data_IF_018379049082
#
_entry.id   IF_018379049082
#
_cell.length_a   1.000
_cell.length_b   1.000
_cell.length_c   1.000
_cell.angle_alpha   90.00
_cell.angle_beta   90.00
_cell.angle_gamma   90.00
#
_symmetry.space_group_name_H-M   'P 1'
#
loop_
_entity.id
_entity.type
_entity.pdbx_description
1 polymer ?
#
# COMPACT_ATOMS: atom_id res chain seq x y z
N UNK A 1 -8.06 -31.58 -6.13
CA UNK A 1 -7.68 -31.71 -5.02
C UNK A 1 -7.52 -30.95 -4.37
N UNK A 2 -7.74 -31.11 -2.88
CA UNK A 2 -7.85 -30.01 -2.09
C UNK A 2 -6.65 -28.63 -2.23
N UNK A 3 -6.47 -27.06 -2.53
CA UNK A 3 -5.61 -26.79 -2.57
C UNK A 3 -4.35 -26.65 -1.08
N UNK A 4 -3.04 -26.64 -1.11
CA UNK A 4 -2.07 -26.31 -0.31
C UNK A 4 -2.63 -25.10 0.35
N UNK A 5 -3.19 -25.05 1.62
CA UNK A 5 -3.46 -23.82 2.31
C UNK A 5 -2.27 -23.22 3.41
N UNK A 6 -1.34 -22.53 3.50
CA UNK A 6 -1.07 -21.61 4.70
C UNK A 6 -2.09 -21.02 5.39
N UNK A 7 -1.71 -20.78 7.01
CA UNK A 7 -2.37 -19.82 7.46
C UNK A 7 -1.46 -18.88 8.17
N UNK A 8 -1.86 -18.04 7.73
CA UNK A 8 -0.74 -16.39 8.63
C UNK A 8 -2.27 -15.47 9.62
N UNK A 9 -1.77 -15.57 11.09
CA UNK A 9 -2.69 -15.07 11.77
C UNK A 9 -1.97 -14.15 12.26
N UNK A 10 -2.28 -12.86 12.57
CA UNK A 10 -1.87 -11.37 13.30
C UNK A 10 -1.72 -12.06 14.80
N UNK A 11 -1.15 -11.28 15.59
CA UNK A 11 -0.57 -11.68 17.36
C UNK A 11 -2.55 -11.23 17.89
N UNK A 12 -3.65 -11.02 17.61
CA UNK A 12 -4.75 -11.04 17.88
C UNK A 12 -5.08 -12.08 18.82
N UNK A 13 -5.47 -12.35 19.41
CA UNK A 13 -6.49 -13.62 20.33
C UNK A 13 -7.39 -14.23 18.66
N UNK A 14 -8.37 -13.34 18.78
CA UNK A 14 -9.63 -13.70 17.55
C UNK A 14 -8.90 -14.28 16.30
N UNK A 15 -8.41 -13.99 15.50
CA UNK A 15 -7.23 -14.28 14.87
C UNK A 15 -6.24 -15.75 14.66
N UNK A 16 -5.66 -15.63 16.27
CA UNK A 16 -5.00 -17.08 16.74
C UNK A 16 -5.95 -17.91 16.84
N UNK A 17 -7.25 -17.80 17.42
CA UNK A 17 -8.43 -18.38 17.34
C UNK A 17 -8.83 -19.23 16.09
N UNK A 18 -9.07 -18.29 14.99
CA UNK A 18 -9.62 -18.36 13.70
C UNK A 18 -8.55 -19.59 13.22
N UNK A 19 -7.30 -19.37 13.48
CA UNK A 19 -6.12 -19.88 12.78
C UNK A 19 -5.99 -21.23 13.39
N UNK A 20 -6.36 -21.81 14.49
CA UNK A 20 -6.06 -22.97 14.93
C UNK A 20 -7.19 -23.33 15.00
N UNK A 21 -8.83 -23.03 14.32
CA UNK A 21 -9.69 -23.34 14.26
C UNK A 21 -9.71 -24.22 12.43
N UNK A 22 -9.30 -23.12 11.95
CA UNK A 22 -9.35 -23.31 10.32
C UNK A 22 -8.25 -24.46 10.16
N UNK A 23 -6.89 -24.49 10.61
CA UNK A 23 -5.81 -25.67 10.39
C UNK A 23 -6.20 -27.16 10.63
N UNK A 24 -6.83 -26.79 12.15
CA UNK A 24 -7.39 -28.06 11.98
C UNK A 24 -8.54 -28.76 11.44
N UNK A 25 -8.62 -28.00 10.17
CA UNK A 25 -10.21 -28.14 9.33
C UNK A 25 -9.36 -28.55 7.96
N UNK A 26 -8.76 -27.72 7.35
CA UNK A 26 -8.03 -27.68 6.42
C UNK A 26 -7.12 -28.08 6.24
N UNK A 27 -6.53 -28.50 7.35
CA UNK A 27 -4.87 -28.73 7.06
C UNK A 27 -3.83 -27.42 7.29
N UNK A 28 -2.61 -27.05 7.58
CA UNK A 28 -1.95 -26.10 7.34
C UNK A 28 -0.37 -26.51 7.18
N UNK A 29 0.08 -25.57 5.83
CA UNK A 29 1.53 -26.41 5.26
C UNK A 29 2.30 -25.40 5.31
N UNK A 30 3.66 -25.01 5.17
CA UNK A 30 4.69 -24.41 5.12
C UNK A 30 3.97 -22.95 4.23
N UNK A 31 4.40 -21.91 4.34
CA UNK A 31 4.12 -20.46 3.12
C UNK A 31 4.72 -21.08 1.69
N UNK A 32 6.00 -21.36 1.80
CA UNK A 32 6.83 -21.37 0.81
C UNK A 32 6.37 -22.95 0.06
N UNK A 33 5.58 -23.47 0.71
CA UNK A 33 4.79 -25.47 0.28
C UNK A 33 3.41 -24.48 -0.20
N UNK A 34 2.88 -23.35 0.08
CA UNK A 34 1.19 -23.42 -0.30
C UNK A 34 0.87 -22.87 -1.73
N UNK A 35 -0.24 -23.55 -1.92
CA UNK A 35 -0.48 -22.47 -2.98
C UNK A 35 -1.49 -21.46 -2.82
N UNK A 36 -1.89 -21.56 -1.78
CA UNK A 36 -2.81 -20.10 -1.32
C UNK A 36 -2.36 -19.89 0.30
N UNK A 37 -1.88 -18.50 0.86
CA UNK A 37 -1.79 -18.23 1.84
C UNK A 37 -3.28 -17.14 2.26
N UNK A 38 -3.89 -18.23 3.21
CA UNK A 38 -4.45 -16.92 4.46
C UNK A 38 -4.83 -16.32 5.27
N UNK A 39 -4.89 -15.30 5.21
CA UNK A 39 -4.69 -14.21 6.02
C UNK A 39 -5.29 -13.67 6.95
N UNK A 40 -5.13 -13.85 8.51
CA UNK A 40 -6.48 -13.84 8.93
C UNK A 40 -5.89 -12.54 10.07
N UNK A 41 -6.60 -11.83 9.93
CA UNK A 41 -6.28 -9.92 10.98
C UNK A 41 -7.26 -9.07 10.13
N UNK A 42 -6.73 -7.78 10.06
CA UNK A 42 -7.20 -6.43 9.09
C UNK A 42 -5.82 -5.89 7.85
N UNK A 43 -6.43 -5.03 7.48
CA UNK A 43 -5.35 -4.70 6.20
C UNK A 43 -3.94 -4.54 6.91
N UNK A 44 -3.35 -3.78 7.70
CA UNK A 44 -2.18 -3.94 8.68
C UNK A 44 -1.50 -4.98 8.29
N UNK A 45 -1.99 -6.36 8.70
CA UNK A 45 -1.23 -7.41 9.12
C UNK A 45 -1.40 -8.01 7.62
N UNK A 46 -2.78 -7.65 6.53
CA UNK A 46 -2.42 -7.99 5.22
C UNK A 46 -1.12 -7.50 4.71
N UNK A 47 -1.30 -6.13 4.52
CA UNK A 47 -0.10 -5.45 3.97
C UNK A 47 1.74 -5.97 4.38
N UNK A 48 1.50 -6.42 5.71
CA UNK A 48 2.87 -7.22 6.27
C UNK A 48 2.74 -8.81 5.78
N UNK A 49 1.85 -8.83 5.26
CA UNK A 49 2.18 -10.56 5.00
C UNK A 49 2.44 -10.52 3.38
N UNK A 50 2.12 -9.53 2.69
CA UNK A 50 2.49 -9.48 1.74
C UNK A 50 3.88 -8.95 1.11
N UNK A 51 4.44 -8.27 1.78
CA UNK A 51 6.15 -7.97 1.95
C UNK A 51 6.84 -8.78 2.23
N UNK A 52 6.38 -9.75 3.07
CA UNK A 52 7.07 -10.89 3.82
C UNK A 52 6.89 -11.81 2.48
N UNK A 53 6.08 -11.93 2.19
CA UNK A 53 5.67 -12.83 1.39
C UNK A 53 5.89 -12.84 -0.22
N UNK A 54 6.63 -11.96 -0.60
CA UNK A 54 6.27 -11.04 -2.23
C UNK A 54 7.44 -12.04 -2.84
N UNK A 55 8.56 -13.00 -2.35
CA UNK A 55 9.23 -13.74 -3.44
C UNK A 55 8.46 -14.94 -3.76
N UNK A 56 7.40 -15.59 -2.71
CA UNK A 56 6.77 -16.83 -3.31
C UNK A 56 5.63 -16.19 -4.44
N UNK A 57 5.12 -15.26 -4.47
CA UNK A 57 4.93 -14.77 -5.35
C UNK A 57 3.01 -16.29 -5.99
N UNK A 58 2.94 -16.12 -4.07
CA UNK A 58 1.70 -16.77 -3.74
C UNK A 58 0.76 -15.94 -3.81
N UNK A 59 -0.46 -16.03 -3.84
CA UNK A 59 -1.89 -15.47 -4.17
C UNK A 59 -2.24 -15.66 -2.66
N UNK A 60 -2.72 -14.53 -2.37
CA UNK A 60 -3.40 -14.18 -0.45
C UNK A 60 -4.27 -13.84 -0.85
N UNK A 61 -5.41 -14.61 0.12
CA UNK A 61 -6.81 -14.25 0.75
C UNK A 61 -7.09 -13.87 2.05
N UNK A 62 -6.95 -12.58 2.21
CA UNK A 62 -8.10 -12.10 3.19
C UNK A 62 -8.86 -12.38 4.04
N UNK A 63 -8.98 -13.09 5.33
CA UNK A 63 -10.42 -13.19 6.18
C UNK A 63 -10.41 -12.34 7.25
N UNK A 64 -11.79 -11.53 7.41
CA UNK A 64 -11.26 -10.48 8.49
C UNK A 64 -11.64 -10.64 9.62
N UNK A 65 -10.23 -10.66 11.12
CA UNK A 65 -10.70 -10.64 11.96
C UNK A 65 -9.90 -9.45 12.94
N UNK A 66 -10.47 -8.34 12.42
CA UNK A 66 -9.94 -7.15 13.18
C UNK A 66 -10.95 -6.48 12.60
N UNK A 67 -11.30 -5.09 13.32
CA UNK A 67 -11.77 -4.05 12.12
C UNK A 67 -12.10 -4.28 10.37
N UNK A 68 -13.47 -3.50 10.21
CA UNK A 68 -13.69 -3.73 8.61
C UNK A 68 -12.55 -3.06 7.80
N UNK A 69 -12.07 -4.45 7.18
CA UNK A 69 -10.80 -3.57 6.27
C UNK A 69 -11.31 -3.75 4.71
N UNK A 70 -10.26 -3.19 3.81
CA UNK A 70 -10.05 -2.74 2.36
C UNK A 70 -9.99 -4.28 1.95
N UNK A 71 -8.55 -4.76 2.10
CA UNK A 71 -8.07 -5.75 1.41
C UNK A 71 -8.89 -7.07 2.00
N UNK A 72 -9.71 -7.15 2.63
CA UNK A 72 -10.24 -8.59 3.58
C UNK A 72 -11.64 -9.26 2.96
N UNK A 73 -11.85 -10.29 2.73
CA UNK A 73 -13.19 -10.74 2.76
C UNK A 73 -13.61 -11.11 4.10
N UNK A 74 -15.33 -11.44 4.13
CA UNK A 74 -15.55 -12.20 5.14
C UNK A 74 -14.70 -13.20 5.83
N UNK A 75 -15.35 -13.14 6.98
CA UNK A 75 -14.41 -14.54 8.06
C UNK A 75 -15.42 -15.95 8.16
N UNK A 76 -14.88 -16.68 7.80
CA UNK A 76 -16.69 -18.27 7.59
C UNK A 76 -15.28 -19.67 7.57
N UNK A 77 -15.71 -20.43 8.83
CA UNK A 77 -14.98 -21.90 9.49
C UNK A 77 -15.34 -22.65 8.05
N UNK A 78 -16.57 -22.53 7.63
CA UNK A 78 -17.23 -23.90 6.75
C UNK A 78 -16.69 -23.99 5.30
N UNK A 79 -16.97 -22.96 4.36
CA UNK A 79 -16.91 -23.22 2.77
C UNK A 79 -15.65 -22.54 2.18
N UNK A 80 -14.30 -22.62 2.76
CA UNK A 80 -13.04 -21.75 2.67
C UNK A 80 -12.81 -22.87 1.22
N UNK A 81 -13.08 -23.88 1.29
CA UNK A 81 -12.32 -24.15 -0.10
C UNK A 81 -13.08 -24.33 -1.38
N UNK A 82 -14.51 -24.15 -1.03
CA UNK A 82 -15.40 -23.38 -2.07
C UNK A 82 -14.76 -22.21 -2.45
N UNK A 83 -14.91 -21.07 -1.53
CA UNK A 83 -14.55 -19.86 -1.75
C UNK A 83 -13.27 -19.61 -2.23
N UNK A 84 -12.33 -20.36 -2.14
CA UNK A 84 -11.12 -20.25 -2.81
C UNK A 84 -11.41 -20.63 -4.32
N UNK A 85 -12.29 -21.83 -4.88
CA UNK A 85 -12.16 -22.05 -5.87
C UNK A 85 -13.33 -21.31 -6.72
N UNK A 86 -13.35 -20.52 -6.64
CA UNK A 86 -14.25 -19.62 -7.37
C UNK A 86 -14.05 -17.88 -6.86
N UNK A 87 -13.01 -17.69 -6.21
CA UNK A 87 -12.48 -16.72 -5.61
C UNK A 87 -11.79 -15.60 -7.09
N UNK A 88 -11.76 -14.50 -7.21
CA UNK A 88 -11.45 -13.61 -8.08
C UNK A 88 -10.40 -13.13 -7.58
N UNK A 89 -8.94 -13.00 -8.88
CA UNK A 89 -7.77 -12.41 -8.47
C UNK A 89 -7.54 -11.39 -8.83
N UNK A 90 -7.14 -10.59 -8.49
CA UNK A 90 -6.67 -8.70 -8.58
C UNK A 90 -5.19 -9.03 -8.00
N UNK A 91 -4.58 -8.36 -9.41
CA UNK A 91 -2.96 -7.88 -9.19
C UNK A 91 -2.78 -6.52 -8.74
N UNK A 92 -1.74 -6.30 -7.58
CA UNK A 92 -1.49 -5.18 -7.67
C UNK A 92 -0.32 -4.85 -7.92
N UNK A 93 0.60 -3.67 -8.26
CA UNK A 93 2.16 -3.69 -8.41
C UNK A 93 2.27 -2.44 -7.20
N UNK A 94 3.80 -2.82 -6.52
CA UNK A 94 3.66 -2.01 -5.92
C UNK A 94 4.86 -0.66 -6.12
N UNK A 95 4.70 0.39 -5.64
CA UNK A 95 5.65 1.52 -5.35
C UNK A 95 7.26 1.06 -5.05
N UNK A 96 8.02 1.24 -6.00
CA UNK A 96 9.56 1.98 -5.28
C UNK A 96 10.11 2.85 -4.88
N UNK A 97 10.29 2.96 -3.64
CA UNK A 97 11.11 4.05 -3.28
C UNK A 97 12.57 4.21 -3.30
N UNK A 98 13.23 5.24 -3.81
CA UNK A 98 14.47 5.40 -3.42
C UNK A 98 14.52 6.72 -2.58
N UNK A 99 15.24 7.01 -1.55
CA UNK A 99 15.29 8.04 -0.26
C UNK A 99 16.88 7.99 -0.41
N UNK A 100 17.29 9.56 -0.30
CA UNK A 100 19.00 9.61 0.24
C UNK A 100 18.62 10.50 1.42
N UNK A 101 19.05 9.89 2.80
CA UNK A 101 18.74 10.52 3.90
C UNK A 101 20.82 11.59 3.73
N UNK A 102 20.49 12.44 4.87
CA UNK A 102 21.40 13.21 4.59
C UNK A 102 22.86 12.87 5.53
N UNK A 103 23.36 11.68 5.48
CA UNK A 103 24.11 10.71 6.10
C UNK A 103 24.90 10.35 4.72
N UNK A 104 24.38 10.37 3.15
CA UNK A 104 24.53 9.87 2.08
C UNK A 104 23.55 8.75 1.76
N UNK A 105 23.52 7.86 2.78
CA UNK A 105 22.87 6.13 2.26
C UNK A 105 21.72 6.66 1.48
N UNK A 106 21.31 5.92 0.11
CA UNK A 106 20.54 5.50 -0.27
C UNK A 106 19.52 4.29 0.36
N UNK A 107 18.09 4.45 0.63
CA UNK A 107 17.47 3.58 1.21
C UNK A 107 16.24 3.23 0.31
N UNK A 108 16.51 2.10 -0.39
CA UNK A 108 15.52 1.35 -0.88
C UNK A 108 13.85 0.43 -0.38
N UNK A 109 12.96 0.77 -0.50
CA UNK A 109 11.55 0.10 -0.07
C UNK A 109 11.03 0.16 -1.05
N UNK A 110 9.78 -0.93 -0.76
CA UNK A 110 8.58 -0.77 -1.86
C UNK A 110 7.06 -0.67 -0.80
N UNK A 111 6.15 -0.06 -1.53
CA UNK A 111 4.83 0.26 -0.78
C UNK A 111 3.74 0.27 -1.68
N UNK A 112 3.04 -1.16 -0.81
CA UNK A 112 1.43 -1.66 -1.66
C UNK A 112 0.15 -0.41 -1.78
N UNK A 113 0.44 0.77 -0.40
CA UNK A 113 -0.30 1.57 -0.76
C UNK A 113 -0.03 2.53 -1.62
N UNK A 114 1.19 3.17 -0.70
CA UNK A 114 1.61 4.81 -0.79
C UNK A 114 2.98 5.10 -0.22
N UNK A 115 3.86 5.79 -1.19
CA UNK A 115 5.19 6.36 -0.07
C UNK A 115 4.95 7.83 -0.02
N UNK A 116 4.71 8.54 1.25
CA UNK A 116 4.78 9.47 1.94
C UNK A 116 5.89 10.24 2.09
N UNK A 117 6.04 11.57 2.12
CA UNK A 117 7.08 12.22 2.69
C UNK A 117 6.58 13.33 3.50
N UNK A 118 6.84 13.63 4.71
CA UNK A 118 5.93 14.22 5.80
C UNK A 118 7.34 15.17 6.76
N UNK A 119 6.75 16.42 7.23
CA UNK A 119 7.56 17.18 7.93
C UNK A 119 8.10 16.24 9.12
N UNK A 120 9.41 16.35 9.65
CA UNK A 120 10.04 15.62 10.85
C UNK A 120 10.10 17.09 12.16
N UNK A 121 9.30 17.56 11.71
CA UNK A 121 9.55 19.01 12.74
C UNK A 121 8.42 20.49 12.55
N UNK A 122 8.17 21.10 13.52
CA UNK A 122 7.38 22.27 13.38
C UNK A 122 7.12 22.72 12.19
N UNK A 123 8.41 22.94 11.00
CA UNK A 123 8.09 24.03 10.45
C UNK A 123 7.80 23.28 9.03
N UNK A 124 6.75 23.58 7.95
CA UNK A 124 5.94 22.76 7.02
C UNK A 124 7.18 22.55 6.09
N UNK A 125 7.60 21.50 5.57
CA UNK A 125 8.24 21.13 4.26
C UNK A 125 8.37 21.85 3.32
N UNK A 126 9.29 22.31 2.52
CA UNK A 126 9.58 22.62 0.94
C UNK A 126 9.70 21.75 0.02
N UNK A 127 9.29 21.35 -0.81
CA UNK A 127 9.53 20.23 -2.20
C UNK A 127 9.58 21.01 -2.92
N UNK A 128 10.56 20.21 -3.73
CA UNK A 128 10.75 20.41 -5.34
C UNK A 128 9.97 19.17 -6.02
N UNK A 129 9.30 19.30 -6.97
CA UNK A 129 8.23 18.14 -7.29
C UNK A 129 9.01 18.18 -9.02
N UNK A 130 9.84 16.98 -9.89
CA UNK A 130 9.67 16.63 -11.10
C UNK A 130 9.23 15.63 -10.93
N UNK A 131 8.54 15.48 -12.52
CA UNK A 131 8.17 14.30 -13.21
C UNK A 131 9.22 13.90 -14.67
N UNK A 132 9.66 12.67 -14.31
CA UNK A 132 10.30 11.77 -15.71
C UNK A 132 11.12 13.29 -15.71
N UNK A 133 12.14 13.34 -14.45
CA UNK A 133 13.68 14.74 -14.79
C UNK A 133 12.75 16.03 -15.33
N UNK A 134 11.66 16.47 -15.98
CA UNK A 134 11.32 17.92 -15.51
C UNK A 134 10.67 17.72 -14.99
N UNK A 135 11.34 19.48 -14.09
CA UNK A 135 10.42 20.14 -12.90
C UNK A 135 8.83 20.82 -13.48
N UNK A 136 8.11 20.64 -12.35
CA UNK A 136 6.63 20.73 -12.34
C UNK A 136 6.17 21.48 -11.40
N UNK A 137 6.90 21.66 -10.45
CA UNK A 137 6.75 22.66 -9.28
C UNK A 137 7.80 22.81 -8.33
N UNK A 138 8.00 24.13 -8.54
CA UNK A 138 9.45 24.90 -8.47
C UNK A 138 9.31 24.69 -6.63
N UNK A 139 8.44 24.95 -5.65
CA UNK A 139 8.54 24.86 -4.59
C UNK A 139 6.53 24.56 -3.84
N UNK A 140 6.57 23.76 -3.29
CA UNK A 140 5.58 22.77 -2.65
C UNK A 140 5.72 23.17 -0.98
N UNK A 141 4.83 24.01 -0.21
CA UNK A 141 5.26 24.39 1.06
C UNK A 141 3.71 23.73 1.61
N UNK A 142 4.24 22.86 1.85
CA UNK A 142 2.95 21.69 3.00
C UNK A 142 3.37 21.13 4.33
N UNK A 143 2.79 20.19 4.72
CA UNK A 143 2.95 19.48 5.60
C UNK A 143 3.52 18.05 4.78
N UNK A 144 3.41 17.46 3.89
CA UNK A 144 3.53 16.46 3.39
C UNK A 144 3.07 16.55 1.67
N UNK A 145 3.90 15.53 1.42
CA UNK A 145 3.39 15.09 0.14
C UNK A 145 3.34 13.27 -0.23
N UNK A 146 2.61 12.68 -1.06
CA UNK A 146 2.41 11.58 -1.35
C UNK A 146 2.29 11.06 -2.74
N UNK A 147 3.11 9.96 -3.05
CA UNK A 147 2.21 8.93 -4.51
C UNK A 147 1.71 7.93 -4.07
N UNK A 148 0.46 7.81 -4.49
CA UNK A 148 -0.65 6.48 -4.30
C UNK A 148 -0.65 5.57 -5.09
N UNK A 149 -0.65 4.27 -5.34
CA UNK A 149 -1.13 3.20 -5.84
C UNK A 149 -3.00 3.49 -6.22
N UNK A 150 -3.40 2.72 -7.29
CA UNK A 150 -4.86 2.29 -7.10
C UNK A 150 -5.65 1.67 -6.16
N UNK A 151 -4.23 0.77 -5.44
CA UNK A 151 -4.86 0.26 -4.11
C UNK A 151 -5.10 0.90 -2.55
N UNK A 152 -4.20 1.57 -3.04
CA UNK A 152 -3.92 2.64 -2.08
C UNK A 152 -4.14 3.76 -1.82
N UNK A 153 -5.29 4.39 -2.93
CA UNK A 153 -6.05 5.52 -3.22
C UNK A 153 -7.04 5.68 -2.14
N UNK A 154 -8.10 4.55 -1.37
CA UNK A 154 -8.67 4.76 -0.02
C UNK A 154 -7.57 4.94 1.14
N UNK A 155 -6.73 4.54 0.99
CA UNK A 155 -5.67 4.84 2.51
C UNK A 155 -5.14 6.37 2.98
N UNK A 156 -4.23 6.38 3.29
CA UNK A 156 -3.61 7.95 3.81
C UNK A 156 -3.87 8.92 2.29
N UNK A 157 -3.63 8.46 1.24
CA UNK A 157 -4.47 9.25 0.09
C UNK A 157 -6.01 10.26 0.75
N UNK A 158 -6.90 9.45 0.69
CA UNK A 158 -8.21 9.55 0.89
C UNK A 158 -7.96 10.46 2.03
N UNK A 159 -7.14 10.29 3.03
CA UNK A 159 -7.12 10.55 4.11
C UNK A 159 -6.64 12.77 3.91
N UNK A 160 -5.68 12.40 3.42
CA UNK A 160 -5.17 13.61 2.33
C UNK A 160 -6.39 14.21 1.03
N UNK A 161 -7.16 13.83 1.01
CA UNK A 161 -8.48 14.63 0.20
C UNK A 161 -7.62 14.50 -1.07
N UNK A 162 -6.99 13.00 -1.65
CA UNK A 162 -6.54 12.85 -2.85
C UNK A 162 -7.44 12.08 -3.77
N UNK A 163 -7.42 12.05 -4.90
CA UNK A 163 -8.80 11.11 -5.47
C UNK A 163 -8.56 10.05 -5.27
N UNK A 164 -9.96 8.69 -4.87
CA UNK A 164 -9.95 7.42 -5.66
C UNK A 164 -9.60 7.22 -7.36
N UNK A 165 -9.04 5.94 -6.76
CA UNK A 165 -8.30 5.83 -8.37
C UNK A 165 -9.01 4.20 -8.38
N UNK A 166 -9.35 4.15 -9.75
CA UNK A 166 -10.20 2.70 -10.30
C UNK A 166 -8.75 1.88 -10.15
N UNK A 167 -9.15 0.53 -9.77
CA UNK A 167 -8.13 -0.67 -9.92
C UNK A 167 -8.09 -1.06 -11.36
N UNK A 168 -6.88 -1.21 -11.61
CA UNK A 168 -6.34 -1.10 -13.10
C UNK A 168 -6.12 0.00 -13.63
N UNK A 169 -6.44 0.90 -13.32
CA UNK A 169 -6.05 2.27 -14.04
C UNK A 169 -4.52 2.75 -13.90
N UNK A 170 -4.21 3.17 -15.47
CA UNK A 170 -2.94 3.05 -15.67
C UNK A 170 -2.27 4.55 -14.60
N UNK A 171 -2.84 5.02 -13.72
CA UNK A 171 -2.50 6.17 -12.98
C UNK A 171 -2.02 6.42 -12.05
N UNK A 172 -1.31 6.87 -11.21
CA UNK A 172 -1.14 7.32 -9.69
C UNK A 172 -1.34 8.63 -9.39
N UNK A 173 -1.79 8.88 -7.96
CA UNK A 173 -2.05 9.93 -7.27
C UNK A 173 -1.01 10.26 -6.72
N UNK A 174 -0.38 11.70 -7.18
CA UNK A 174 0.13 12.71 -6.37
C UNK A 174 -0.40 13.42 -5.45
N UNK A 175 -0.90 13.11 -4.44
CA UNK A 175 -1.35 14.23 -3.49
C UNK A 175 -0.58 15.31 -1.97
N UNK A 176 -0.75 16.22 -2.26
CA UNK A 176 -0.07 17.33 -1.56
C UNK A 176 -1.09 16.95 0.18
N UNK A 177 -0.32 16.94 1.77
CA UNK A 177 -0.82 17.01 2.66
C UNK A 177 -0.84 18.67 3.23
N UNK A 178 -2.08 19.04 3.36
CA UNK A 178 -1.97 20.81 3.57
C UNK A 178 -1.06 21.58 3.46
N UNK A 179 -1.02 21.76 2.14
CA UNK A 179 -0.21 22.05 1.12
C UNK A 179 -0.98 23.93 1.08
N UNK A 180 0.52 24.67 1.47
CA UNK A 180 0.14 26.37 2.08
C UNK A 180 0.30 26.82 0.92
N UNK A 181 1.40 26.26 -0.45
CA UNK A 181 1.61 27.28 -1.42
C UNK A 181 2.25 26.01 -2.39
N UNK A 182 1.60 26.05 -3.91
CA UNK A 182 0.67 26.76 -4.53
C UNK A 182 -0.95 26.46 -3.60
N UNK A 183 -1.59 28.11 -3.44
CA UNK A 183 -2.90 27.53 -2.44
C UNK A 183 -3.76 26.66 -3.31
N UNK A 184 -4.29 26.10 -2.85
CA UNK A 184 -5.62 25.27 -3.37
C UNK A 184 -4.97 23.97 -4.29
N UNK A 185 -3.58 23.72 -4.48
CA UNK A 185 -3.05 22.83 -5.05
C UNK A 185 -3.54 21.72 -4.38
N UNK A 186 -4.26 20.38 -4.26
CA UNK A 186 -4.00 19.48 -4.15
C UNK A 186 -3.35 18.22 -4.52
N UNK A 187 -2.46 18.22 -5.87
CA UNK A 187 -1.58 16.88 -6.18
C UNK A 187 -2.13 17.43 -7.77
N UNK A 188 -1.50 16.13 -8.09
CA UNK A 188 -1.91 15.45 -9.69
C UNK A 188 -2.24 14.41 -9.97
N UNK A 189 -2.88 13.72 -11.21
CA UNK A 189 -3.10 12.23 -11.87
C UNK A 189 -1.40 12.11 -12.63
N UNK A 190 -0.49 11.35 -12.41
CA UNK A 190 0.40 11.18 -13.17
C UNK A 190 0.51 9.74 -13.75
N UNK A 191 1.08 9.46 -14.97
CA UNK A 191 1.00 8.42 -15.63
C UNK A 191 2.00 7.12 -14.96
N UNK A 192 1.28 5.90 -14.93
CA UNK A 192 1.65 4.81 -13.72
C UNK A 192 2.77 4.48 -14.19
N UNK A 193 3.96 4.69 -15.62
CA UNK A 193 4.91 4.45 -16.01
C UNK A 193 6.30 5.79 -15.33
N UNK A 194 5.41 6.72 -14.72
CA UNK A 194 6.40 7.79 -14.27
C UNK A 194 6.98 8.14 -13.21
N UNK A 195 8.32 8.52 -13.31
CA UNK A 195 8.82 8.85 -12.36
C UNK A 195 8.53 9.66 -11.17
N UNK A 196 8.11 10.13 -9.77
CA UNK A 196 7.99 11.36 -9.34
C UNK A 196 9.16 11.71 -8.34
N UNK A 197 9.73 12.69 -8.98
CA UNK A 197 10.40 13.08 -7.56
C UNK A 197 10.57 14.16 -6.63
N UNK A 198 10.47 14.15 -5.57
CA UNK A 198 10.87 15.13 -4.76
C UNK A 198 12.37 15.62 -4.08
N UNK A 199 12.57 16.86 -4.30
CA UNK A 199 13.62 17.24 -3.77
C UNK A 199 13.60 18.19 -2.36
N UNK A 200 14.13 18.28 -0.96
CA UNK A 200 13.78 18.61 0.13
C UNK A 200 14.46 19.92 -0.28
N UNK A 201 13.80 20.75 0.39
CA UNK A 201 14.59 22.46 -0.02
C UNK A 201 14.34 22.86 1.45
N UNK A 202 15.58 23.25 1.69
CA UNK A 202 16.02 23.65 2.71
C UNK A 202 16.20 22.44 3.91
N UNK A 203 16.44 21.68 3.99
CA UNK A 203 16.35 20.32 4.51
C UNK A 203 16.88 20.23 5.78
N UNK A 204 17.75 21.12 6.53
CA UNK A 204 18.54 21.61 7.50
C UNK A 204 17.74 21.99 8.68
N UNK A 205 17.18 23.13 8.09
CA UNK A 205 15.58 23.85 8.81
C UNK A 205 14.04 23.48 8.73
N UNK A 206 14.17 22.30 7.66
CA UNK A 206 13.02 21.69 7.44
C UNK A 206 13.11 19.97 7.06
N UNK A 207 13.31 19.61 8.35
CA UNK A 207 13.64 18.15 8.06
C UNK A 207 12.05 17.22 7.83
N UNK A 208 12.43 16.57 6.87
CA UNK A 208 11.45 15.83 6.57
C UNK A 208 11.44 13.98 6.51
N UNK A 209 10.59 13.23 6.59
CA UNK A 209 10.70 11.51 6.77
C UNK A 209 10.30 11.25 5.97
N UNK A 210 10.50 10.09 5.50
CA UNK A 210 9.67 9.24 3.99
C UNK A 210 9.36 8.29 4.71
N UNK A 211 8.14 7.47 4.43
CA UNK A 211 7.83 6.20 4.60
C UNK A 211 7.34 5.39 3.57
N UNK A 212 7.49 4.22 3.11
CA UNK A 212 6.82 3.20 2.40
C UNK A 212 6.04 2.08 3.31
N UNK A 213 4.98 2.13 3.14
CA UNK A 213 4.30 1.25 4.22
C UNK A 213 4.71 0.89 5.38
N UNK A 214 4.94 1.48 6.12
CA UNK A 214 5.66 1.84 7.73
C UNK A 214 6.97 1.57 7.58
N UNK A 215 7.92 1.64 6.24
CA UNK A 215 9.17 1.43 5.98
C UNK A 215 9.84 2.82 5.95
N UNK A 216 10.06 3.41 7.17
CA UNK A 216 10.66 5.07 7.46
C UNK A 216 12.10 5.21 7.33
N UNK A 217 12.10 6.40 6.50
CA UNK A 217 13.51 7.19 6.47
C UNK A 217 13.66 8.27 6.76
N UNK A 218 14.51 8.76 7.96
CA UNK A 218 14.60 10.16 8.34
C UNK A 218 15.67 10.92 7.86
N UNK A 219 15.70 12.54 7.96
CA UNK A 219 16.53 13.17 7.14
C UNK A 219 16.90 13.22 5.73
N UNK A 220 15.57 12.68 4.82
CA UNK A 220 15.70 12.65 3.69
C UNK A 220 15.82 14.25 2.44
N UNK A 221 17.13 13.98 1.64
CA UNK A 221 17.47 15.14 0.91
C UNK A 221 16.43 14.98 -0.23
N UNK A 222 16.07 14.07 -0.69
CA UNK A 222 15.31 13.55 -2.21
C UNK A 222 14.91 11.90 -2.00
N UNK A 223 14.02 11.83 -3.08
CA UNK A 223 13.24 11.03 -2.82
C UNK A 223 12.67 10.59 -4.23
N UNK A 224 12.85 9.43 -4.77
CA UNK A 224 12.13 9.11 -6.01
C UNK A 224 10.72 7.63 -5.87
N UNK A 225 10.16 7.90 -6.49
CA UNK A 225 9.33 7.29 -6.54
C UNK A 225 8.48 6.83 -7.53
N UNK A 226 8.34 5.51 -8.08
CA UNK A 226 8.12 4.85 -9.30
C UNK A 226 6.95 3.64 -9.12
N UNK A 227 6.04 2.64 -9.89
CA UNK A 227 5.74 1.66 -10.14
C UNK A 227 6.80 0.82 -10.29
N UNK A 228 6.74 -0.60 -9.87
CA UNK A 228 7.95 -1.47 -9.85
C UNK A 228 6.92 -2.88 -10.42
N UNK A 229 6.58 -2.62 -11.49
CA UNK A 229 5.72 -3.70 -12.60
C UNK A 229 6.17 -4.91 -12.78
N UNK A 230 7.85 -5.36 -12.17
CA UNK A 230 8.17 -6.22 -12.06
C UNK A 230 7.61 -7.59 -10.74
N UNK A 231 7.14 -6.65 -9.93
CA UNK A 231 6.48 -7.56 -8.84
C UNK A 231 5.30 -7.69 -8.41
N UNK A 232 4.80 -8.13 -8.24
CA UNK A 232 2.90 -8.63 -7.93
C UNK A 232 2.38 -8.91 -7.11
N UNK A 233 1.41 -8.35 -6.86
CA UNK A 233 0.72 -9.27 -5.55
C UNK A 233 -0.55 -9.20 -6.08
N UNK A 234 -0.78 -10.79 -5.67
CA UNK A 234 -1.99 -11.49 -6.20
C UNK A 234 -3.37 -11.53 -5.13
N UNK A 235 -4.36 -10.96 -4.97
CA UNK A 235 -5.24 -11.09 -3.85
C UNK A 235 -6.39 -11.86 -4.25
N UNK A 236 -6.70 -12.41 -3.74
CA UNK A 236 -8.27 -13.13 -4.14
C UNK A 236 -9.14 -12.83 -3.45
N UNK A 237 -10.45 -12.33 -4.12
CA UNK A 237 -12.05 -11.79 -3.11
C UNK A 237 -12.89 -13.30 -3.39
N UNK A 238 -13.88 -12.33 -2.56
CA UNK A 238 -14.60 -13.46 -2.97
C UNK A 238 -15.45 -12.87 -4.10
N UNK A 239 -15.75 -13.43 -4.99
CA UNK A 239 -17.16 -12.88 -6.14
C UNK A 239 -17.51 -11.52 -6.19
N UNK A 240 -17.87 -11.14 -6.42
CA UNK A 240 -18.39 -9.33 -6.87
C UNK A 240 -18.38 -9.12 -5.50
N UNK A 241 -17.27 -8.86 -4.46
CA UNK A 241 -16.25 -8.47 -3.58
C UNK A 241 -14.60 -7.50 -3.71
N UNK A 242 -14.66 -8.40 -4.94
CA UNK A 242 -13.31 -7.50 -5.42
C UNK A 242 -12.71 -5.86 -4.82
N UNK A 243 -11.99 -5.28 -4.97
CA UNK A 243 -11.37 -4.07 -4.80
C UNK A 243 -12.19 -2.90 -5.31
N UNK A 244 -12.66 -3.45 -6.79
CA UNK A 244 -13.23 -2.44 -7.65
C UNK A 244 -14.49 -1.92 -7.15
N UNK A 245 -15.64 -2.59 -6.71
CA UNK A 245 -16.59 -2.51 -6.31
C UNK A 245 -16.36 -2.02 -5.03
N UNK A 246 -15.54 -2.15 -4.15
CA UNK A 246 -14.96 -1.54 -2.68
C UNK A 246 -14.73 -0.50 -3.06
N UNK A 247 -13.97 -0.11 -4.15
CA UNK A 247 -13.78 1.48 -4.15
C UNK A 247 -14.87 2.34 -4.48
N UNK A 248 -15.97 1.57 -5.51
CA UNK A 248 -17.05 2.56 -5.93
C UNK A 248 -17.87 2.50 -4.63
N UNK A 249 -18.13 1.54 -3.74
CA UNK A 249 -18.75 1.92 -2.48
C UNK A 249 -18.49 3.04 -1.34
N UNK A 250 -17.16 3.07 -1.29
CA UNK A 250 -16.47 4.10 -0.60
C UNK A 250 -16.56 5.55 -1.22
N UNK A 251 -16.59 5.60 -2.60
CA UNK A 251 -17.06 6.56 -3.30
C UNK A 251 -18.32 7.45 -3.02
N UNK A 252 -19.40 6.36 -2.68
CA UNK A 252 -20.87 6.74 -2.08
C UNK A 252 -21.09 6.66 -0.82
N UNK A 253 -20.10 7.00 0.15
CA UNK A 253 -20.36 6.26 1.44
C UNK A 253 -20.03 8.21 2.16
#
# INVERSE_FOLDING_TARGET
>A
MSRKIAFAASDMPVAQTARTALAARFGDVPEDEAEVIVVLGGDGFMLHTMHRTQALNTPVYGMNRGTVGFLMNEYSETDLPDRLAVAEEEVINPLRMNAQSRNGTVHEALAINEVSLLRAGPQAAKLRISIDGHLRLEELVCDGALVSTPAGSTAYNYSAHGPILPIGSDVLALTAVAAFRPRRWRGALVPKTATVRFDVIEPEKRPVMADADSRWVESVLWLDVRSETRIAHRLLFDPGHGLEERLLREQFS
#
